data_IF_759806132873
#
_entry.id   IF_759806132873
#
_cell.length_a   1.000
_cell.length_b   1.000
_cell.length_c   1.000
_cell.angle_alpha   90.00
_cell.angle_beta   90.00
_cell.angle_gamma   90.00
#
_symmetry.space_group_name_H-M   'P 1'
#
loop_
_entity.id
_entity.type
_entity.pdbx_description
1 polymer ?
#
# COMPACT_ATOMS: atom_id res chain seq x y z
N UNK A 1 6.01 2.48 -13.78
CA UNK A 1 5.48 1.44 -13.16
C UNK A 1 4.82 1.74 -11.84
N UNK A 2 6.32 3.28 -11.26
CA UNK A 2 5.93 3.09 -9.51
C UNK A 2 4.33 4.15 -9.57
N UNK A 3 4.36 5.36 -10.60
CA UNK A 3 3.85 6.47 -10.61
C UNK A 3 2.24 5.79 -11.35
N UNK A 4 2.15 4.35 -11.55
CA UNK A 4 0.56 3.73 -12.09
C UNK A 4 -0.01 3.00 -10.93
N UNK A 5 1.09 2.80 -9.85
CA UNK A 5 0.79 1.92 -8.86
C UNK A 5 -0.04 3.08 -8.03
N UNK A 6 0.72 4.03 -7.30
CA UNK A 6 -0.01 5.04 -6.75
C UNK A 6 -1.39 5.71 -7.26
N UNK A 7 -1.04 6.03 -8.49
CA UNK A 7 -2.08 7.29 -9.11
C UNK A 7 -3.23 5.44 -9.14
N UNK A 8 -3.67 4.48 -9.78
CA UNK A 8 -4.80 3.61 -9.21
C UNK A 8 -5.18 3.24 -7.73
N UNK A 9 -4.09 3.17 -7.04
CA UNK A 9 -4.35 3.11 -5.40
C UNK A 9 -5.63 4.32 -5.43
N UNK A 10 -4.98 5.30 -5.27
CA UNK A 10 -5.66 6.82 -4.76
C UNK A 10 -7.10 6.66 -5.45
N UNK A 11 -7.19 6.64 -7.10
CA UNK A 11 -8.77 6.36 -8.12
C UNK A 11 -9.46 5.05 -6.84
N UNK A 12 -8.79 4.37 -6.83
CA UNK A 12 -9.46 3.21 -6.18
C UNK A 12 -10.16 3.22 -4.25
N UNK A 13 -9.17 3.90 -3.74
CA UNK A 13 -9.71 4.29 -2.46
C UNK A 13 -10.43 5.66 -2.55
N UNK A 14 -11.05 6.13 -3.30
CA UNK A 14 -11.52 7.37 -3.59
C UNK A 14 -12.91 7.09 -3.90
N UNK A 15 -13.30 6.31 -4.69
CA UNK A 15 -14.27 5.13 -5.25
C UNK A 15 -15.18 4.74 -4.18
N UNK A 16 -13.95 3.95 -3.44
CA UNK A 16 -14.95 2.86 -2.53
C UNK A 16 -15.08 3.29 -1.22
N UNK A 17 -14.65 4.93 -0.44
CA UNK A 17 -14.78 4.92 0.79
C UNK A 17 -16.72 5.65 1.10
N UNK A 18 -16.76 5.13 2.15
CA UNK A 18 -16.19 5.04 3.01
C UNK A 18 -16.04 4.11 4.32
N UNK A 19 -14.76 3.60 4.51
CA UNK A 19 -14.71 2.13 5.13
C UNK A 19 -13.25 1.60 4.97
N UNK A 20 -12.91 0.18 5.43
CA UNK A 20 -11.65 -0.05 5.61
C UNK A 20 -11.69 -0.78 4.00
N UNK A 21 -10.68 -0.73 3.88
CA UNK A 21 -10.08 -1.35 2.12
C UNK A 21 -9.47 -2.33 1.83
N UNK A 22 -9.44 -3.98 1.57
CA UNK A 22 -8.67 -4.77 1.52
C UNK A 22 -8.51 -4.82 -0.13
N UNK A 23 -6.87 -4.73 -0.50
CA UNK A 23 -6.12 -4.54 -2.06
C UNK A 23 -5.49 -5.50 -2.10
N UNK A 24 -6.01 -6.40 -2.96
CA UNK A 24 -5.15 -7.78 -3.08
C UNK A 24 -4.41 -7.35 -4.30
N UNK A 25 -3.29 -7.42 -4.10
CA UNK A 25 -2.02 -6.88 -5.42
C UNK A 25 -0.63 -7.71 -5.45
N UNK A 26 0.09 -7.49 -6.43
CA UNK A 26 1.43 -8.36 -6.64
C UNK A 26 2.75 -7.82 -5.59
N UNK A 27 3.74 -8.08 -5.84
CA UNK A 27 4.74 -7.82 -4.93
C UNK A 27 5.18 -6.36 -5.74
N UNK A 28 5.43 -6.73 -6.94
CA UNK A 28 6.29 -5.54 -7.86
C UNK A 28 4.55 -4.13 -7.54
N UNK A 29 3.46 -4.32 -7.29
CA UNK A 29 2.72 -3.09 -7.35
C UNK A 29 2.77 -2.97 -5.81
N UNK A 30 2.90 -3.98 -4.49
CA UNK A 30 3.06 -3.37 -2.91
C UNK A 30 4.51 -2.53 -3.13
N UNK A 31 5.59 -3.19 -3.82
CA UNK A 31 6.88 -2.37 -3.14
C UNK A 31 6.95 -0.80 -4.15
N UNK A 32 6.52 -0.71 -5.17
CA UNK A 32 6.10 0.26 -5.68
C UNK A 32 5.44 1.22 -5.45
N UNK A 33 4.34 0.94 -4.37
CA UNK A 33 3.07 1.75 -3.74
C UNK A 33 3.97 2.30 -2.44
N UNK A 34 4.96 1.15 -1.96
CA UNK A 34 5.10 1.51 -0.54
C UNK A 34 6.14 2.65 -0.72
N UNK A 35 6.98 2.79 -0.89
CA UNK A 35 7.97 3.18 -1.87
C UNK A 35 7.90 4.89 -2.11
N UNK A 36 7.24 4.91 -2.44
CA UNK A 36 6.08 6.17 -3.06
C UNK A 36 5.37 6.68 -2.05
N UNK A 37 5.02 6.25 -1.00
CA UNK A 37 4.09 6.63 -0.01
C UNK A 37 5.14 6.96 1.25
N UNK A 38 6.26 6.15 1.43
CA UNK A 38 7.04 6.04 2.57
C UNK A 38 8.65 5.84 1.88
N UNK A 39 10.02 6.72 1.16
CA UNK A 39 10.83 6.64 0.49
C UNK A 39 11.83 5.54 0.86
N UNK A 40 12.03 5.96 2.45
CA UNK A 40 12.98 5.22 3.19
C UNK A 40 12.92 3.61 3.05
N UNK A 41 11.46 2.76 2.28
CA UNK A 41 10.68 1.49 2.21
C UNK A 41 11.40 0.82 0.10
N UNK A 42 12.71 1.36 0.51
CA UNK A 42 13.49 0.76 -1.18
C UNK A 42 13.41 -0.84 -1.46
N UNK A 43 12.41 -1.14 -2.38
CA UNK A 43 11.91 -2.23 -2.66
C UNK A 43 12.14 -3.44 -1.34
N UNK A 44 11.13 -2.76 -0.84
CA UNK A 44 11.35 -4.14 0.75
C UNK A 44 10.63 -5.16 0.27
N UNK A 45 10.96 -6.22 0.91
CA UNK A 45 10.38 -7.22 0.60
C UNK A 45 8.86 -7.92 0.95
N UNK A 46 8.33 -8.33 -0.10
CA UNK A 46 6.58 -9.00 0.06
C UNK A 46 6.47 -10.39 0.31
N UNK A 47 6.61 -11.11 1.15
CA UNK A 47 6.58 -12.60 1.45
C UNK A 47 4.98 -13.27 1.09
N UNK A 48 5.21 -13.80 0.08
CA UNK A 48 3.30 -14.69 -0.19
C UNK A 48 2.83 -14.76 1.35
N UNK A 49 1.19 -14.44 1.04
CA UNK A 49 0.26 -14.25 2.23
C UNK A 49 0.50 -13.11 3.19
N UNK A 50 1.87 -12.37 2.97
CA UNK A 50 1.89 -10.58 3.80
C UNK A 50 1.06 -9.79 3.41
N UNK A 51 0.36 -9.10 4.89
CA UNK A 51 -0.17 -8.09 4.51
C UNK A 51 0.36 -6.54 4.65
N UNK A 52 0.16 -5.66 4.27
CA UNK A 52 0.25 -3.96 4.91
C UNK A 52 -0.56 -3.78 5.33
N UNK A 53 -0.25 -2.62 6.03
CA UNK A 53 -1.86 -1.52 6.55
C UNK A 53 -1.11 0.02 6.29
N UNK A 54 -2.43 0.58 5.75
CA UNK A 54 -1.90 1.73 5.40
C UNK A 54 -2.88 2.46 6.01
N UNK A 55 -2.92 3.98 6.71
CA UNK A 55 -4.11 4.49 7.45
C UNK A 55 -4.21 6.12 6.16
N UNK A 56 -4.90 7.11 5.96
CA UNK A 56 -4.99 8.31 5.81
C UNK A 56 -5.30 8.69 6.86
N UNK A 57 -4.09 9.41 7.74
CA UNK A 57 -4.40 10.74 8.71
C UNK A 57 -3.60 11.31 8.21
N UNK A 58 -4.52 12.88 8.42
CA UNK A 58 -4.54 14.11 8.06
C UNK A 58 -4.64 14.45 6.37
N UNK A 59 -5.66 13.59 5.95
CA UNK A 59 -5.29 13.90 4.63
C UNK A 59 -4.31 13.12 3.65
N UNK A 60 -3.30 12.72 4.52
CA UNK A 60 -1.74 11.65 4.05
C UNK A 60 -1.82 10.37 4.66
N UNK A 61 -1.67 9.55 3.31
CA UNK A 61 -1.32 8.21 3.74
C UNK A 61 0.10 7.64 4.31
N UNK A 62 -0.30 7.18 5.32
CA UNK A 62 1.30 6.71 6.04
C UNK A 62 1.13 5.00 6.25
N UNK A 63 1.81 4.69 5.99
CA UNK A 63 2.66 2.83 6.36
C UNK A 63 2.51 2.98 7.68
N UNK A 64 1.98 1.59 8.20
CA UNK A 64 1.71 1.60 9.47
C UNK A 64 2.39 0.29 9.67
N UNK A 65 2.29 -0.22 8.86
CA UNK A 65 2.62 -1.88 8.42
C UNK A 65 3.06 -2.46 7.26
N UNK A 66 4.29 -3.15 7.56
CA UNK A 66 4.34 -3.69 6.08
C UNK A 66 5.22 -5.31 6.49
N UNK A 67 4.78 -5.93 5.46
CA UNK A 67 5.51 -7.55 5.21
C UNK A 67 5.29 -8.11 6.62
N UNK A 68 3.77 -8.02 7.28
CA UNK A 68 3.67 -8.91 7.99
C UNK A 68 2.68 -9.83 7.51
N UNK A 69 2.99 -11.03 8.15
CA UNK A 69 2.28 -12.73 8.33
C UNK A 69 1.24 -12.72 9.46
N UNK A 70 -0.26 -13.24 9.62
CA UNK A 70 -0.59 -13.85 10.46
C UNK A 70 -0.41 -14.68 11.29
N UNK A 71 0.42 -14.92 12.80
CA UNK A 71 0.30 -15.98 13.34
C UNK A 71 -0.84 -17.17 13.66
#
# INVERSE_FOLDING_TARGET
VAERAKKAFFELVDELAPGPIVLVSHDAFNQALLEQLDPSLVRVRQRTACWNQLSLVDGTWRVDAYDQVAE
#
